data_IF_619074806665
#
_entry.id   IF_619074806665
#
_cell.length_a   1.000
_cell.length_b   1.000
_cell.length_c   1.000
_cell.angle_alpha   90.00
_cell.angle_beta   90.00
_cell.angle_gamma   90.00
#
_symmetry.space_group_name_H-M   'P 1'
#
loop_
_entity.id
_entity.type
_entity.pdbx_description
1 polymer ?
#
# COMPACT_ATOMS: atom_id res chain seq x y z
N UNK A 1 0.32 7.56 12.44
CA UNK A 1 1.78 8.73 12.39
C UNK A 1 3.22 8.15 12.71
N UNK A 2 3.88 7.48 11.61
CA UNK A 2 5.40 6.89 11.29
C UNK A 2 6.03 7.43 9.59
N UNK A 3 7.09 8.00 10.19
CA UNK A 3 7.64 8.53 8.59
C UNK A 3 8.29 7.15 8.25
N UNK A 4 8.71 7.28 6.87
CA UNK A 4 9.29 6.29 5.84
C UNK A 4 10.60 6.21 6.68
N UNK A 5 11.74 5.60 5.89
CA UNK A 5 13.20 5.73 6.07
C UNK A 5 13.54 6.64 5.53
N UNK A 6 13.68 7.20 3.82
CA UNK A 6 13.45 7.96 3.06
C UNK A 6 12.43 8.26 2.24
N UNK A 7 12.39 9.46 1.82
CA UNK A 7 11.56 10.02 0.58
C UNK A 7 12.17 10.53 -0.39
N UNK A 8 11.60 10.20 -1.42
CA UNK A 8 12.37 10.36 -2.59
C UNK A 8 11.01 10.63 -3.32
N UNK A 9 11.34 11.94 -4.79
CA UNK A 9 10.39 12.75 -5.00
C UNK A 9 10.06 12.18 -6.42
N UNK A 10 10.80 11.14 -6.99
CA UNK A 10 10.43 10.79 -8.93
C UNK A 10 10.83 9.16 -8.61
N UNK A 11 10.09 8.96 -9.81
CA UNK A 11 10.33 7.30 -9.99
C UNK A 11 12.07 7.10 -10.34
N UNK A 12 12.50 7.98 -10.70
CA UNK A 12 14.02 8.13 -11.72
C UNK A 12 15.18 7.64 -10.47
N UNK A 13 14.94 8.61 -9.42
CA UNK A 13 15.30 8.75 -8.04
C UNK A 13 15.16 7.02 -7.45
N UNK A 14 14.08 6.23 -7.21
CA UNK A 14 13.50 5.46 -6.88
C UNK A 14 14.40 4.09 -7.82
N UNK A 15 14.61 4.09 -9.37
CA UNK A 15 15.23 3.41 -10.14
C UNK A 15 16.55 3.09 -9.79
N UNK A 16 16.86 4.39 -9.74
CA UNK A 16 18.45 4.30 -9.29
C UNK A 16 19.18 3.83 -7.80
N UNK A 17 18.21 4.55 -6.76
CA UNK A 17 18.22 3.27 -5.29
C UNK A 17 18.31 1.97 -5.87
N UNK A 18 17.69 1.32 -6.31
CA UNK A 18 17.02 0.42 -6.51
C UNK A 18 18.59 -0.76 -7.41
N UNK A 19 19.10 0.11 -8.51
CA UNK A 19 20.32 -0.17 -9.61
C UNK A 19 21.45 -0.41 -8.09
N UNK A 20 21.72 0.92 -7.80
CA UNK A 20 23.12 0.67 -6.63
C UNK A 20 22.76 -0.28 -5.84
N UNK A 21 21.81 -0.44 -4.95
CA UNK A 21 21.37 -1.39 -4.13
C UNK A 21 21.76 -2.85 -4.73
N UNK A 22 21.10 -3.30 -5.45
CA UNK A 22 21.96 -4.30 -6.32
C UNK A 22 22.84 -4.77 -6.98
N UNK A 23 23.36 -3.66 -7.63
CA UNK A 23 24.88 -3.77 -7.44
C UNK A 23 25.97 -3.67 -6.86
N UNK A 24 25.49 -2.90 -6.06
CA UNK A 24 26.31 -3.23 -4.20
C UNK A 24 26.07 -4.67 -3.75
N UNK A 25 25.79 -5.19 -4.29
CA UNK A 25 25.15 -6.75 -3.63
C UNK A 25 24.30 -7.09 -2.25
N UNK A 26 23.38 -6.36 -2.39
CA UNK A 26 22.41 -6.04 -1.11
C UNK A 26 21.36 -6.41 -1.13
N UNK A 27 21.27 -7.55 -1.17
CA UNK A 27 20.28 -8.95 -1.45
C UNK A 27 18.90 -8.10 -1.13
N UNK A 28 17.48 -8.61 -1.54
CA UNK A 28 15.99 -8.16 -0.82
C UNK A 28 15.50 -7.08 -1.52
N UNK A 29 14.28 -6.79 -1.66
CA UNK A 29 13.37 -5.76 -1.87
C UNK A 29 13.42 -4.56 -1.38
N UNK A 30 12.39 -4.02 -2.25
CA UNK A 30 12.21 -2.69 -1.38
C UNK A 30 10.80 -2.15 -1.49
N UNK A 31 9.87 -1.53 0.00
CA UNK A 31 8.66 -1.38 -0.19
C UNK A 31 8.68 0.41 -0.60
N UNK A 32 8.01 0.65 -1.68
CA UNK A 32 7.66 1.88 -2.27
C UNK A 32 5.85 1.99 -1.68
N UNK A 33 5.99 3.00 -0.78
CA UNK A 33 4.32 3.58 0.00
C UNK A 33 4.19 5.07 -1.00
N UNK A 34 2.78 4.70 -1.68
CA UNK A 34 2.72 5.72 -2.51
C UNK A 34 1.31 6.06 -1.83
N UNK A 35 1.27 7.45 -1.62
CA UNK A 35 -0.32 7.53 -0.91
C UNK A 35 -0.89 7.64 -1.84
N UNK A 36 -2.58 7.40 -1.20
CA UNK A 36 -3.50 7.14 -2.01
C UNK A 36 -3.67 8.68 -2.27
N UNK A 37 -4.89 8.91 -3.63
CA UNK A 37 -4.87 10.21 -4.07
C UNK A 37 -6.00 10.73 -3.01
N UNK A 38 -5.83 12.05 -2.80
CA UNK A 38 -6.25 13.21 -1.55
C UNK A 38 -8.06 12.58 -1.73
N UNK A 39 -8.86 12.58 -3.43
CA UNK A 39 -10.07 12.39 -3.42
C UNK A 39 -10.12 11.38 -3.42
N UNK A 40 -9.79 10.32 -3.18
CA UNK A 40 -10.30 8.54 -2.86
C UNK A 40 -9.65 8.33 -1.46
N UNK A 41 -9.11 9.18 -0.44
CA UNK A 41 -8.82 9.35 1.13
C UNK A 41 -10.21 8.88 1.77
N UNK A 42 -10.04 7.97 2.45
CA UNK A 42 -11.33 7.87 3.15
C UNK A 42 -11.29 9.09 4.51
N UNK A 43 -12.22 9.71 5.32
CA UNK A 43 -12.20 10.12 6.40
C UNK A 43 -11.53 9.24 7.32
N UNK A 44 -10.37 10.05 8.46
CA UNK A 44 -9.87 9.17 8.94
C UNK A 44 -10.44 8.44 10.40
N UNK A 45 -11.03 9.33 10.93
CA UNK A 45 -12.74 8.90 11.93
C UNK A 45 -13.34 7.40 11.19
N UNK A 46 -13.79 7.83 10.35
CA UNK A 46 -14.60 6.52 9.86
C UNK A 46 -14.18 5.04 9.42
N UNK A 47 -12.61 5.05 8.72
CA UNK A 47 -11.97 4.46 8.25
C UNK A 47 -11.32 3.88 9.27
N UNK A 48 -10.86 4.29 10.25
CA UNK A 48 -10.32 3.57 12.01
C UNK A 48 -11.44 3.03 12.53
N UNK A 49 -12.80 3.75 13.05
CA UNK A 49 -14.02 3.19 13.85
C UNK A 49 -13.89 1.83 12.68
N UNK A 50 -14.02 1.66 11.31
CA UNK A 50 -14.36 0.14 10.70
C UNK A 50 -13.25 -0.81 10.99
N UNK A 51 -12.04 0.15 11.10
CA UNK A 51 -10.97 -1.35 11.22
C UNK A 51 -11.21 -1.58 12.70
N UNK A 52 -11.08 -1.24 13.26
CA UNK A 52 -11.06 -1.59 15.05
C UNK A 52 -12.11 -2.53 15.53
N UNK A 53 -12.90 -2.09 14.58
CA UNK A 53 -14.55 -2.59 15.03
C UNK A 53 -13.99 -4.02 14.23
N UNK A 54 -14.04 -3.87 12.95
CA UNK A 54 -13.11 -5.65 12.12
C UNK A 54 -11.93 -6.45 13.03
N UNK A 55 -11.54 -5.90 14.04
CA UNK A 55 -10.14 -6.13 14.55
C UNK A 55 -10.74 -6.98 15.50
N UNK A 56 -11.98 -6.26 16.69
CA UNK A 56 -12.23 -6.60 17.57
C UNK A 56 -13.77 -7.90 17.64
N UNK A 57 -13.69 -7.93 16.60
CA UNK A 57 -14.94 -9.10 15.74
C UNK A 57 -13.85 -10.24 15.41
N UNK A 58 -13.13 -10.08 14.48
CA UNK A 58 -12.11 -10.92 14.22
C UNK A 58 -11.55 -11.77 15.56
N UNK A 59 -11.28 -11.28 16.39
CA UNK A 59 -10.39 -11.47 17.32
C UNK A 59 -11.22 -12.22 18.26
N UNK A 60 -12.82 -11.64 18.50
CA UNK A 60 -14.00 -12.58 19.41
C UNK A 60 -14.06 -13.74 18.14
N UNK A 61 -14.55 -14.06 17.21
CA UNK A 61 -14.63 -15.20 16.26
C UNK A 61 -13.54 -16.25 16.29
N UNK A 62 -12.05 -15.76 16.91
CA UNK A 62 -10.68 -16.73 16.65
C UNK A 62 -10.59 -16.52 15.70
N UNK A 63 -10.74 -15.38 14.40
CA UNK A 63 -10.05 -15.81 13.17
C UNK A 63 -8.51 -15.12 12.82
N UNK A 64 -7.96 -16.21 12.50
CA UNK A 64 -6.39 -16.29 12.70
C UNK A 64 -5.71 -17.00 11.66
N UNK A 65 -4.14 -16.73 11.12
CA UNK A 65 -3.24 -17.04 9.97
C UNK A 65 -4.01 -16.48 9.10
N UNK A 66 -3.83 -16.97 8.29
CA UNK A 66 -4.06 -16.39 5.99
C UNK A 66 -5.55 -16.42 6.12
N UNK A 67 -6.72 -16.39 7.37
CA UNK A 67 -7.82 -16.14 7.00
C UNK A 67 -8.43 -14.56 8.07
N UNK A 68 -6.78 -14.11 8.11
CA UNK A 68 -7.54 -12.76 9.23
C UNK A 68 -7.62 -11.58 8.27
N UNK A 69 -6.42 -11.43 7.54
CA UNK A 69 -6.66 -10.38 6.01
C UNK A 69 -7.71 -10.60 5.29
N UNK A 70 -8.71 -11.45 4.41
CA UNK A 70 -9.41 -11.63 4.07
C UNK A 70 -10.58 -11.02 4.84
N UNK A 71 -10.81 -11.85 5.99
CA UNK A 71 -12.02 -11.43 6.54
C UNK A 71 -12.07 -9.74 7.04
N UNK A 72 -10.73 -9.42 7.46
CA UNK A 72 -11.09 -7.70 8.19
C UNK A 72 -11.15 -7.29 7.27
N UNK A 73 -10.75 -7.25 5.37
CA UNK A 73 -10.91 -6.64 4.42
C UNK A 73 -12.74 -6.55 4.13
N UNK A 74 -12.95 -7.39 3.85
CA UNK A 74 -14.69 -7.63 3.40
C UNK A 74 -15.01 -7.09 5.15
N UNK A 75 -14.87 -7.40 6.03
CA UNK A 75 -15.98 -6.45 6.70
C UNK A 75 -15.47 -5.46 7.04
N UNK A 76 -14.40 -4.69 6.86
CA UNK A 76 -14.12 -3.15 7.08
C UNK A 76 -14.71 -2.77 5.61
N UNK A 77 -14.98 -3.71 4.64
CA UNK A 77 -15.52 -3.42 3.36
C UNK A 77 -17.70 -3.54 3.88
N UNK A 78 -17.93 -3.79 4.27
CA UNK A 78 -18.93 -3.90 4.97
C UNK A 78 -19.36 -2.86 5.85
N UNK A 79 -18.50 -2.59 6.88
CA UNK A 79 -19.36 -1.65 7.74
C UNK A 79 -19.10 -0.34 6.90
N UNK A 80 -18.20 -0.12 6.15
CA UNK A 80 -17.95 1.59 5.12
C UNK A 80 -19.06 1.16 3.88
N UNK A 81 -20.03 0.35 4.27
CA UNK A 81 -21.07 0.90 2.80
C UNK A 81 -20.36 0.31 1.36
N UNK A 82 -18.89 -0.38 1.41
CA UNK A 82 -18.21 -0.98 0.58
C UNK A 82 -17.20 0.40 -0.01
N UNK A 83 -17.16 1.33 0.40
CA UNK A 83 -16.09 3.16 0.28
C UNK A 83 -14.89 2.66 0.50
N UNK A 84 -14.56 1.62 1.17
CA UNK A 84 -13.02 1.19 1.76
C UNK A 84 -12.51 0.51 0.72
N UNK A 85 -13.61 -0.65 -0.23
CA UNK A 85 -13.24 -1.23 -1.57
C UNK A 85 -13.36 -0.26 -2.28
N UNK A 86 -14.46 0.96 -2.85
CA UNK A 86 -13.85 2.03 -3.81
C UNK A 86 -12.29 2.70 -3.63
N UNK A 87 -12.11 2.73 -2.61
CA UNK A 87 -10.94 3.58 -2.35
C UNK A 87 -9.93 3.01 -2.77
N UNK A 88 -9.60 1.31 -2.21
CA UNK A 88 -8.39 -0.01 -2.54
C UNK A 88 -8.77 0.01 -3.92
N UNK A 89 -9.36 0.19 -4.56
CA UNK A 89 -9.56 0.05 -6.14
C UNK A 89 -8.47 1.34 -6.54
N UNK A 90 -8.85 2.74 -6.10
CA UNK A 90 -8.15 3.56 -6.76
C UNK A 90 -6.82 3.68 -6.44
N UNK A 91 -6.39 3.59 -5.37
CA UNK A 91 -5.36 3.26 -4.66
C UNK A 91 -4.40 2.22 -5.51
N UNK A 92 -5.09 1.01 -6.16
CA UNK A 92 -4.36 -0.04 -6.90
C UNK A 92 -4.36 0.79 -8.55
N UNK A 93 -4.82 1.18 -8.30
CA UNK A 93 -4.52 2.22 -10.25
C UNK A 93 -3.45 3.36 -9.98
N UNK A 94 -3.16 3.94 -8.88
CA UNK A 94 -2.33 5.00 -8.58
C UNK A 94 -1.09 4.14 -8.03
N UNK A 95 -1.36 3.50 -7.85
CA UNK A 95 0.36 2.05 -7.45
C UNK A 95 1.41 1.66 -8.87
N UNK A 96 -0.19 1.41 -9.77
CA UNK A 96 -0.38 0.50 -11.36
C UNK A 96 0.96 1.96 -11.75
N UNK A 97 0.08 2.62 -12.12
CA UNK A 97 1.07 4.18 -12.70
C UNK A 97 2.24 4.34 -11.94
N UNK A 98 2.50 4.87 -11.15
CA UNK A 98 3.54 4.64 -10.32
C UNK A 98 4.75 3.43 -10.56
N UNK A 99 4.26 2.37 -10.56
CA UNK A 99 4.99 0.89 -10.86
C UNK A 99 5.71 1.24 -12.35
N UNK A 100 4.46 1.32 -13.07
CA UNK A 100 4.75 1.66 -14.55
C UNK A 100 6.12 2.88 -14.97
N UNK A 101 6.07 3.98 -14.12
CA UNK A 101 7.09 4.56 -14.07
C UNK A 101 8.79 4.32 -13.61
N UNK A 102 8.34 4.08 -12.68
CA UNK A 102 9.64 3.24 -12.46
C UNK A 102 10.05 2.09 -12.96
N UNK A 103 9.62 1.84 -13.27
CA UNK A 103 9.81 0.33 -14.20
C UNK A 103 10.75 0.57 -15.75
N UNK A 104 10.42 1.68 -16.21
CA UNK A 104 10.65 2.43 -17.41
C UNK A 104 11.66 3.09 -17.23
N UNK A 105 11.95 3.66 -15.74
CA UNK A 105 13.31 4.51 -15.61
C UNK A 105 13.96 3.51 -14.90
N UNK A 106 13.84 2.10 -14.45
CA UNK A 106 14.68 1.27 -14.32
C UNK A 106 15.26 0.45 -15.53
N UNK A 107 14.64 0.36 -16.42
CA UNK A 107 14.94 -0.29 -17.77
C UNK A 107 15.83 0.56 -18.45
N UNK A 108 15.60 2.24 -18.07
CA UNK A 108 16.67 2.71 -18.89
C UNK A 108 17.95 3.01 -18.55
N UNK A 109 17.81 2.62 -17.08
CA UNK A 109 19.33 2.42 -16.49
C UNK A 109 20.23 1.32 -16.43
N UNK A 110 19.59 -0.14 -17.03
CA UNK A 110 19.94 -1.13 -17.52
C UNK A 110 20.27 -1.37 -18.47
N UNK A 111 20.06 -0.27 -19.96
CA UNK A 111 20.33 -0.77 -21.01
C UNK A 111 21.50 0.06 -21.33
#
# INVERSE_FOLDING_TARGET
>A
PFDVSIRLDSASEIARAMAVKWQSGLNGGLVVANPIPEQFAMPEHTINAAIDQAVAEAEAQGVIGKESTPFLLARVAELTGGDSLKSNIQLVFNNAILASEIAKEYQRLAG
#
